data_IF_439737079642
#
_entry.id   IF_439737079642
#
_cell.length_a   1.000
_cell.length_b   1.000
_cell.length_c   1.000
_cell.angle_alpha   90.00
_cell.angle_beta   90.00
_cell.angle_gamma   90.00
#
_symmetry.space_group_name_H-M   'P 1'
#
loop_
_entity.id
_entity.type
_entity.pdbx_description
1 polymer ?
#
# COMPACT_ATOMS: atom_id res chain seq x y z
N UNK A 1 10.90 14.35 -5.65
CA UNK A 1 9.51 14.83 -6.43
C UNK A 1 8.38 15.31 -4.91
N UNK A 2 8.14 16.12 -5.28
CA UNK A 2 6.47 15.94 -4.36
C UNK A 2 5.98 15.03 -4.53
N UNK A 3 5.09 14.38 -3.54
CA UNK A 3 3.88 13.56 -3.93
C UNK A 3 2.71 14.60 -3.80
N UNK A 4 1.62 13.91 -4.14
CA UNK A 4 0.12 14.97 -3.73
C UNK A 4 -1.04 13.71 -3.33
N UNK A 5 -1.89 14.73 -2.42
CA UNK A 5 -3.18 14.14 -2.03
C UNK A 5 -4.50 14.72 -2.82
N UNK A 6 -5.03 14.48 -3.88
CA UNK A 6 -6.02 15.46 -4.53
C UNK A 6 -7.29 14.63 -3.89
N UNK A 7 -8.13 15.63 -3.23
CA UNK A 7 -9.00 14.95 -2.37
C UNK A 7 -10.48 16.04 -2.71
N UNK A 8 -10.71 14.93 -3.16
CA UNK A 8 -12.66 15.49 -2.87
C UNK A 8 -12.57 16.49 -2.03
N UNK A 9 -14.23 16.68 -2.22
CA UNK A 9 -14.92 17.31 -1.07
C UNK A 9 -16.00 16.70 -0.53
N UNK A 10 -17.25 16.80 -1.31
CA UNK A 10 -18.45 15.99 -1.12
C UNK A 10 -18.45 14.52 -1.41
N UNK A 11 -19.33 13.98 -0.03
CA UNK A 11 -19.14 12.56 -0.04
C UNK A 11 -17.26 11.63 -0.04
N UNK A 12 -16.67 12.85 0.29
CA UNK A 12 -15.35 12.42 0.90
C UNK A 12 -14.92 13.25 2.35
N UNK A 13 -14.47 14.29 2.09
CA UNK A 13 -14.87 15.30 3.58
C UNK A 13 -15.72 15.61 4.06
N UNK A 14 -17.02 16.36 3.57
CA UNK A 14 -17.90 16.26 4.15
C UNK A 14 -19.01 15.52 3.35
N UNK A 15 -20.34 15.30 4.05
CA UNK A 15 -21.74 14.60 3.90
C UNK A 15 -21.81 14.85 2.92
N UNK A 16 -22.21 14.60 1.39
CA UNK A 16 -23.27 14.87 0.48
C UNK A 16 -24.61 15.16 0.58
N UNK A 17 -25.36 15.81 0.44
CA UNK A 17 -27.22 15.79 0.84
C UNK A 17 -26.96 15.18 -0.37
N UNK A 18 -28.08 14.34 0.39
CA UNK A 18 -28.70 12.99 -0.79
C UNK A 18 -29.80 12.98 -2.06
N UNK A 19 -30.01 14.77 -1.55
CA UNK A 19 -31.85 15.04 -2.43
C UNK A 19 -31.23 16.21 -3.62
N UNK A 20 -30.73 17.33 -3.19
CA UNK A 20 -29.69 17.89 -4.43
C UNK A 20 -28.26 18.29 -4.47
N UNK A 21 -27.54 17.39 -3.45
CA UNK A 21 -26.11 17.10 -3.85
C UNK A 21 -25.53 18.61 -3.40
N UNK A 22 -26.05 19.44 -2.96
CA UNK A 22 -25.41 20.78 -2.50
C UNK A 22 -25.16 21.02 -1.38
N UNK A 23 -24.02 21.42 -0.61
CA UNK A 23 -24.40 21.80 0.91
C UNK A 23 -23.88 23.55 0.99
N UNK A 24 -25.19 23.85 0.55
CA UNK A 24 -25.57 25.26 0.25
C UNK A 24 -25.54 26.51 1.22
N UNK A 25 -25.84 25.35 2.58
CA UNK A 25 -26.24 26.54 4.32
C UNK A 25 -25.19 25.45 4.73
N UNK A 26 -25.13 26.16 6.48
CA UNK A 26 -24.17 25.83 7.62
C UNK A 26 -25.14 24.86 8.32
N UNK A 27 -26.12 24.54 8.20
CA UNK A 27 -26.67 23.27 8.57
C UNK A 27 -26.82 22.01 7.77
N UNK A 28 -26.44 22.02 6.38
CA UNK A 28 -26.13 21.10 6.01
C UNK A 28 -24.59 20.52 5.75
N UNK A 29 -23.94 21.55 6.72
CA UNK A 29 -22.51 21.24 6.71
C UNK A 29 -21.99 20.30 7.91
N UNK A 30 -21.79 18.92 7.38
CA UNK A 30 -21.50 17.95 8.12
C UNK A 30 -20.38 16.80 7.89
N UNK A 31 -19.54 16.68 8.60
CA UNK A 31 -18.22 16.32 8.59
C UNK A 31 -18.33 14.52 8.05
N UNK A 32 -17.58 13.96 7.39
CA UNK A 32 -17.45 12.13 7.34
C UNK A 32 -17.27 11.83 8.96
N UNK A 33 -17.16 10.95 9.81
CA UNK A 33 -16.87 10.58 10.61
C UNK A 33 -15.16 10.01 10.70
N UNK A 34 -14.31 10.37 11.30
CA UNK A 34 -12.66 10.36 11.07
C UNK A 34 -11.97 11.30 10.03
N UNK A 35 -12.48 12.15 9.09
CA UNK A 35 -12.32 12.98 8.36
C UNK A 35 -11.27 13.86 8.82
N UNK A 36 -11.96 14.81 9.88
CA UNK A 36 -11.20 15.80 10.20
C UNK A 36 -9.60 15.30 10.87
N UNK A 37 -9.71 14.27 11.99
CA UNK A 37 -8.75 13.48 12.82
C UNK A 37 -7.62 12.88 11.65
N UNK A 38 -8.09 12.03 10.92
CA UNK A 38 -7.17 11.09 10.06
C UNK A 38 -6.60 12.54 8.64
N UNK A 39 -6.73 13.43 8.40
CA UNK A 39 -6.32 14.76 7.28
C UNK A 39 -5.37 15.52 8.30
N UNK A 40 -5.66 15.50 9.75
CA UNK A 40 -4.64 16.22 10.59
C UNK A 40 -3.24 15.16 10.42
N UNK A 41 -3.96 13.93 10.82
CA UNK A 41 -2.84 12.64 11.23
C UNK A 41 -1.68 13.09 9.75
N UNK A 42 -2.82 13.12 8.72
CA UNK A 42 -1.80 13.25 7.34
C UNK A 42 -1.04 14.36 7.20
N UNK A 43 -1.52 15.62 7.65
CA UNK A 43 -1.03 16.81 7.29
C UNK A 43 0.29 17.16 8.25
N UNK A 44 0.33 16.33 9.24
CA UNK A 44 1.15 16.51 10.27
C UNK A 44 2.74 15.49 10.37
N UNK A 45 2.08 14.37 9.37
CA UNK A 45 3.18 13.05 9.80
C UNK A 45 3.41 12.45 8.14
N UNK A 46 3.01 13.01 7.33
CA UNK A 46 3.30 12.35 5.89
C UNK A 46 3.56 14.04 4.88
N UNK A 47 4.62 13.33 4.34
CA UNK A 47 5.15 14.36 2.95
C UNK A 47 4.13 14.64 2.05
N UNK A 48 3.29 14.84 1.82
CA UNK A 48 2.20 15.18 0.89
C UNK A 48 1.78 16.40 0.79
N UNK A 49 1.58 17.12 -0.44
CA UNK A 49 1.14 18.13 -1.00
C UNK A 49 -0.73 18.15 -1.03
N UNK A 50 -1.46 19.00 -0.20
CA UNK A 50 -2.52 18.65 0.04
C UNK A 50 -3.27 19.51 -1.29
N UNK A 51 -4.04 18.92 -2.30
CA UNK A 51 -4.59 19.23 -2.92
C UNK A 51 -6.60 19.29 -3.01
N UNK A 52 -7.28 20.45 -2.58
CA UNK A 52 -8.85 20.15 -3.20
C UNK A 52 -9.20 19.96 -4.13
N UNK A 53 -10.08 19.06 -4.86
CA UNK A 53 -10.34 18.56 -6.59
C UNK A 53 -11.74 18.76 -6.04
N UNK A 54 -12.41 19.41 -6.70
CA UNK A 54 -13.91 19.51 -6.49
C UNK A 54 -14.90 19.85 -7.27
N UNK A 55 -16.27 19.21 -8.09
CA UNK A 55 -17.25 19.92 -9.15
C UNK A 55 -18.22 19.66 -8.29
N UNK A 56 -18.77 21.33 -8.73
CA UNK A 56 -19.78 22.50 -8.14
C UNK A 56 -20.45 22.67 -9.05
N UNK A 57 -21.62 21.66 -9.19
CA UNK A 57 -22.21 21.70 -10.40
C UNK A 57 -23.22 23.31 -10.57
N UNK A 58 -23.06 23.98 -11.73
CA UNK A 58 -23.89 25.57 -11.71
C UNK A 58 -23.48 26.25 -10.79
N UNK A 59 -22.73 26.33 -9.61
CA UNK A 59 -21.85 27.02 -9.07
C UNK A 59 -21.90 28.74 -9.56
N UNK A 60 -22.60 29.89 -8.90
CA UNK A 60 -23.06 31.11 -9.32
C UNK A 60 -23.77 31.36 -10.67
N UNK A 61 -24.91 30.21 -10.79
CA UNK A 61 -26.16 30.64 -11.66
C UNK A 61 -27.08 30.21 -10.27
N UNK A 62 -28.46 30.43 -10.72
CA UNK A 62 -29.84 30.27 -10.11
C UNK A 62 -29.85 29.28 -9.56
N UNK A 63 -29.60 27.63 -9.51
CA UNK A 63 -29.21 26.74 -9.35
C UNK A 63 -28.50 26.49 -8.04
N UNK A 64 -27.67 27.38 -7.91
CA UNK A 64 -26.39 26.89 -6.91
C UNK A 64 -25.83 28.70 -7.00
N UNK A 65 -26.39 29.32 -6.31
CA UNK A 65 -25.91 30.98 -5.80
C UNK A 65 -24.53 31.12 -5.32
N UNK A 66 -23.62 31.91 -5.60
CA UNK A 66 -21.80 32.02 -4.10
C UNK A 66 -22.26 32.17 -3.45
N UNK A 67 -23.36 33.22 -2.76
CA UNK A 67 -23.52 33.57 -1.50
C UNK A 67 -24.21 32.45 0.02
N UNK A 68 -25.01 31.13 -1.21
CA UNK A 68 -25.30 30.07 -0.46
C UNK A 68 -23.91 29.38 -0.30
N UNK A 69 -22.64 29.19 -0.91
CA UNK A 69 -21.75 28.22 -1.37
C UNK A 69 -20.58 28.33 0.08
N UNK A 70 -20.09 29.83 -0.72
CA UNK A 70 -19.23 30.30 0.25
C UNK A 70 -19.06 30.22 1.40
N UNK A 71 -20.02 30.72 2.67
CA UNK A 71 -20.48 30.70 3.95
C UNK A 71 -19.67 29.09 4.48
N UNK A 72 -20.51 28.07 3.64
CA UNK A 72 -20.28 26.72 4.03
C UNK A 72 -18.86 26.44 3.71
N UNK A 73 -18.66 26.46 2.60
CA UNK A 73 -16.90 26.00 2.31
C UNK A 73 -16.26 26.49 2.72
N UNK A 74 -16.15 28.17 3.27
CA UNK A 74 -15.24 28.67 3.79
C UNK A 74 -15.10 28.25 5.56
N UNK A 75 -16.65 27.94 6.26
CA UNK A 75 -16.34 27.30 6.92
C UNK A 75 -15.80 26.02 7.57
N UNK A 76 -16.01 24.89 6.87
CA UNK A 76 -15.08 24.14 6.47
C UNK A 76 -13.89 24.28 6.35
N UNK A 77 -13.20 25.11 5.87
CA UNK A 77 -11.97 25.36 5.40
C UNK A 77 -11.33 25.31 7.06
N UNK A 78 -12.04 27.02 7.19
CA UNK A 78 -11.34 27.53 8.78
C UNK A 78 -11.37 26.48 10.25
N UNK A 79 -12.23 25.46 9.84
CA UNK A 79 -12.03 24.35 10.86
C UNK A 79 -11.15 23.72 10.81
N UNK A 80 -10.91 22.97 9.50
CA UNK A 80 -9.40 22.14 8.60
C UNK A 80 -8.45 22.69 9.06
N UNK A 81 -8.20 24.28 8.62
CA UNK A 81 -7.17 24.78 9.37
C UNK A 81 -6.98 24.98 10.51
N UNK A 82 -7.67 25.08 11.65
CA UNK A 82 -7.77 25.28 12.84
C UNK A 82 -7.42 23.98 13.65
N UNK A 83 -7.55 22.51 13.05
CA UNK A 83 -6.90 21.60 13.55
C UNK A 83 -5.77 20.95 12.49
N UNK A 84 -5.04 21.89 11.59
CA UNK A 84 -3.66 21.90 11.28
C UNK A 84 -3.89 21.31 10.06
N UNK A 85 -4.95 21.05 8.83
CA UNK A 85 -5.08 20.62 7.63
C UNK A 85 -5.24 22.20 6.87
N UNK A 86 -4.16 22.53 6.12
CA UNK A 86 -4.26 23.55 5.21
C UNK A 86 -3.78 23.25 3.48
N UNK A 87 -4.59 23.28 2.83
CA UNK A 87 -4.77 22.75 1.63
C UNK A 87 -3.76 24.01 0.49
N UNK A 88 -3.03 22.99 0.20
CA UNK A 88 -1.67 23.84 -0.61
C UNK A 88 -2.99 24.50 -1.93
N UNK A 89 -3.24 24.18 -2.70
CA UNK A 89 -4.34 24.27 -3.98
C UNK A 89 -6.00 23.80 -3.72
N UNK A 90 -6.60 24.83 -3.89
CA UNK A 90 -8.18 24.62 -3.93
C UNK A 90 -8.81 24.39 -5.06
N UNK A 91 -9.30 23.13 -6.40
CA UNK A 91 -9.21 23.80 -7.31
C UNK A 91 -10.95 23.25 -7.50
N UNK A 92 -11.73 24.00 -7.95
CA UNK A 92 -13.48 24.05 -8.19
C UNK A 92 -13.80 24.17 -9.70
N UNK A 93 -14.76 23.14 -10.19
CA UNK A 93 -15.02 23.77 -11.18
C UNK A 93 -16.27 23.70 -10.87
N UNK A 94 -17.18 24.49 -11.87
CA UNK A 94 -18.58 25.33 -11.71
C UNK A 94 -19.36 24.75 -12.65
N UNK A 95 -18.71 23.54 -13.69
CA UNK A 95 -19.39 23.55 -15.25
C UNK A 95 -20.43 22.47 -15.03
N UNK A 96 -21.84 21.92 -15.66
CA UNK A 96 -22.28 21.03 -15.45
C UNK A 96 -21.71 19.72 -16.14
N UNK A 97 -22.27 18.64 -15.94
CA UNK A 97 -21.63 17.34 -16.86
C UNK A 97 -21.91 17.67 -18.25
N UNK A 98 -22.92 17.83 -18.66
CA UNK A 98 -23.26 18.43 -20.29
C UNK A 98 -22.43 19.23 -20.89
N UNK A 99 -21.41 19.92 -20.41
CA UNK A 99 -20.89 20.74 -20.78
C UNK A 99 -19.45 20.32 -21.60
N UNK A 100 -19.16 19.52 -20.97
CA UNK A 100 -17.86 18.46 -21.00
C UNK A 100 -16.68 19.26 -21.08
N UNK A 101 -16.18 20.58 -19.73
CA UNK A 101 -15.89 20.82 -19.61
C UNK A 101 -14.35 20.22 -19.25
N UNK A 102 -13.03 20.40 -19.57
CA UNK A 102 -11.69 20.09 -19.69
C UNK A 102 -10.97 20.15 -18.20
N UNK A 103 -12.10 20.96 -17.50
CA UNK A 103 -11.84 21.40 -16.26
C UNK A 103 -12.39 20.80 -15.32
N UNK A 104 -13.62 19.85 -15.10
CA UNK A 104 -14.15 19.35 -14.42
C UNK A 104 -13.52 17.64 -14.75
N UNK A 105 -13.88 17.51 -13.38
CA UNK A 105 -13.23 15.71 -12.94
C UNK A 105 -14.33 14.79 -13.95
N UNK A 106 -13.44 13.97 -14.61
CA UNK A 106 -12.38 13.01 -14.45
C UNK A 106 -11.05 13.93 -15.50
N UNK A 107 -11.58 15.29 -16.18
CA UNK A 107 -10.50 15.82 -16.98
C UNK A 107 -10.02 16.91 -15.75
N UNK A 108 -8.50 16.92 -16.35
CA UNK A 108 -7.14 17.45 -15.77
C UNK A 108 -6.60 19.12 -15.91
N UNK A 109 -7.67 19.90 -16.28
CA UNK A 109 -7.22 20.97 -17.06
C UNK A 109 -6.91 22.09 -15.78
N UNK A 110 -7.94 21.51 -14.57
CA UNK A 110 -7.54 22.62 -13.64
C UNK A 110 -5.67 22.04 -12.44
N UNK A 111 -5.25 20.90 -13.20
CA UNK A 111 -4.22 20.33 -12.60
C UNK A 111 -3.21 20.29 -13.43
N UNK A 112 -2.96 21.38 -14.73
CA UNK A 112 -2.01 21.20 -15.33
C UNK A 112 -0.66 21.12 -14.94
N UNK A 113 -0.91 22.18 -13.87
CA UNK A 113 0.78 22.39 -12.80
C UNK A 113 1.67 21.15 -12.62
N UNK A 114 0.62 19.73 -12.07
CA UNK A 114 0.76 18.90 -11.25
C UNK A 114 1.57 17.59 -12.85
N UNK A 115 0.59 17.68 -13.48
CA UNK A 115 1.52 17.43 -14.72
C UNK A 115 2.80 17.75 -15.05
N UNK A 116 2.88 18.78 -15.63
CA UNK A 116 4.33 19.37 -16.22
C UNK A 116 5.27 19.76 -15.57
N UNK A 117 5.14 19.73 -13.86
CA UNK A 117 5.76 20.31 -12.74
C UNK A 117 6.75 19.08 -12.48
N UNK A 118 7.52 19.03 -11.19
CA UNK A 118 8.45 17.96 -10.63
C UNK A 118 7.56 17.33 -9.43
N UNK A 119 6.88 16.50 -9.84
CA UNK A 119 5.70 16.12 -9.05
C UNK A 119 6.01 14.21 -8.99
N UNK A 120 5.85 13.66 -8.28
CA UNK A 120 6.13 12.45 -8.25
C UNK A 120 4.31 11.69 -8.28
N UNK A 121 3.56 11.75 -9.26
CA UNK A 121 2.18 11.31 -9.34
C UNK A 121 2.19 9.75 -9.43
N UNK A 122 2.91 9.10 -9.72
CA UNK A 122 3.22 7.48 -9.16
C UNK A 122 2.68 6.90 -7.75
N UNK A 123 3.38 7.94 -7.14
CA UNK A 123 3.46 7.82 -5.75
C UNK A 123 2.55 8.57 -5.00
N UNK A 124 1.62 9.44 -6.02
CA UNK A 124 0.07 10.20 -5.58
C UNK A 124 -1.11 9.80 -5.84
N UNK A 125 -1.75 10.27 -5.05
CA UNK A 125 -3.67 9.76 -4.59
C UNK A 125 -4.61 10.36 -5.17
N UNK A 126 -5.56 10.36 -5.84
CA UNK A 126 -6.55 10.87 -5.69
C UNK A 126 -7.92 10.10 -5.03
N UNK A 127 -8.50 10.75 -3.53
CA UNK A 127 -9.38 10.51 -2.90
C UNK A 127 -10.94 10.88 -3.43
N UNK A 128 -11.79 10.08 -3.95
CA UNK A 128 -13.18 10.60 -3.90
C UNK A 128 -14.29 9.64 -4.04
N UNK A 129 -15.47 9.59 -3.83
CA UNK A 129 -16.43 8.53 -3.62
C UNK A 129 -17.16 8.55 -5.00
N UNK A 130 -16.50 8.74 -6.24
CA UNK A 130 -17.21 8.55 -7.59
C UNK A 130 -16.02 8.03 -8.32
N UNK A 131 -16.65 7.08 -9.25
CA UNK A 131 -16.02 6.76 -10.80
C UNK A 131 -15.01 7.83 -10.91
N UNK A 132 -15.68 9.04 -10.98
CA UNK A 132 -14.90 10.34 -11.83
C UNK A 132 -13.61 10.61 -11.13
N UNK A 133 -13.51 10.13 -9.74
CA UNK A 133 -12.35 10.07 -9.21
C UNK A 133 -11.49 9.13 -9.48
N UNK A 134 -11.56 8.19 -9.52
CA UNK A 134 -11.27 7.01 -9.80
C UNK A 134 -10.48 7.10 -11.48
N UNK A 135 -11.24 7.45 -12.56
CA UNK A 135 -11.11 7.76 -13.78
C UNK A 135 -9.91 9.19 -13.94
N UNK A 136 -9.74 9.99 -12.84
CA UNK A 136 -9.16 11.79 -12.53
C UNK A 136 -7.73 10.64 -11.97
N UNK A 137 -8.18 9.50 -11.42
CA UNK A 137 -6.08 9.44 -11.13
C UNK A 137 -5.66 8.61 -12.01
N UNK A 138 -6.38 7.85 -12.74
CA UNK A 138 -6.20 7.55 -14.06
C UNK A 138 -5.30 8.34 -15.20
N UNK A 139 -5.88 9.19 -15.06
CA UNK A 139 -5.75 10.65 -16.13
C UNK A 139 -4.46 11.34 -15.55
N UNK A 140 -4.18 11.52 -14.28
CA UNK A 140 -3.09 11.86 -13.74
C UNK A 140 -1.99 10.77 -13.62
N UNK A 141 -2.34 9.65 -14.34
CA UNK A 141 -0.73 8.89 -13.74
C UNK A 141 -0.84 8.46 -12.21
N UNK A 142 -2.10 8.99 -11.56
CA UNK A 142 -1.96 8.39 -10.14
C UNK A 142 -2.49 7.35 -9.69
N UNK A 143 -2.73 7.02 -7.88
CA UNK A 143 -3.81 5.96 -7.48
C UNK A 143 -4.73 6.27 -7.19
N UNK A 144 -6.04 5.61 -7.18
CA UNK A 144 -7.16 5.78 -6.58
C UNK A 144 -7.28 5.26 -5.33
N UNK A 145 -7.84 6.26 -4.04
CA UNK A 145 -8.62 5.77 -3.13
C UNK A 145 -10.23 6.07 -3.49
N UNK A 146 -11.04 5.14 -3.38
CA UNK A 146 -12.28 4.68 -3.60
C UNK A 146 -13.03 4.87 -2.30
N UNK A 147 -13.47 6.03 -1.85
CA UNK A 147 -14.69 6.22 -0.64
C UNK A 147 -16.04 5.23 -1.47
N UNK A 148 -15.91 4.10 -1.01
CA UNK A 148 -17.46 3.32 -1.37
C UNK A 148 -17.39 1.65 -0.35
N UNK A 149 -18.31 0.98 -0.62
CA UNK A 149 -18.65 -0.10 0.24
C UNK A 149 -18.23 -1.03 -1.19
N UNK A 150 -18.44 -0.95 -2.43
CA UNK A 150 -17.90 -1.97 -3.50
C UNK A 150 -16.80 -1.61 -3.97
N UNK A 151 -15.80 -2.35 -3.98
CA UNK A 151 -15.10 -2.63 -4.77
C UNK A 151 -14.82 -2.22 -6.21
N UNK A 152 -13.84 -1.27 -6.34
CA UNK A 152 -13.49 -1.40 -7.74
C UNK A 152 -12.09 -1.84 -8.22
N UNK A 153 -11.21 -2.68 -8.93
CA UNK A 153 -10.41 -3.06 -9.75
C UNK A 153 -9.09 -2.34 -9.49
N UNK A 154 -9.51 -0.80 -10.15
CA UNK A 154 -8.79 0.27 -10.42
C UNK A 154 -8.25 1.25 -9.26
N UNK A 155 -8.88 1.02 -7.95
CA UNK A 155 -8.60 1.61 -7.30
C UNK A 155 -7.40 1.01 -6.15
N UNK A 156 -6.45 1.52 -5.87
CA UNK A 156 -5.52 1.22 -4.50
C UNK A 156 -5.76 0.82 -3.40
N UNK A 157 -6.82 1.52 -2.93
CA UNK A 157 -8.09 1.04 -1.73
C UNK A 157 -9.32 1.50 -1.93
N UNK A 158 -10.24 0.60 -1.25
CA UNK A 158 -11.10 0.97 -1.72
C UNK A 158 -11.78 0.76 -0.08
N UNK A 159 -12.83 1.33 0.33
CA UNK A 159 -13.15 2.07 2.00
C UNK A 159 -14.39 2.76 2.07
N UNK A 160 -14.47 2.73 3.35
CA UNK A 160 -15.63 3.94 3.66
C UNK A 160 -14.99 4.52 5.29
N UNK A 161 -13.43 4.10 5.25
CA UNK A 161 -12.62 4.36 6.79
C UNK A 161 -11.90 5.27 6.34
N UNK A 162 -11.94 6.54 7.02
CA UNK A 162 -10.39 7.38 7.27
C UNK A 162 -9.86 6.84 8.16
N UNK A 163 -9.80 5.90 8.79
CA UNK A 163 -8.59 5.75 9.70
C UNK A 163 -7.85 4.63 9.05
N UNK A 164 -8.77 3.94 7.94
CA UNK A 164 -7.87 2.90 6.67
C UNK A 164 -7.15 3.40 5.77
N UNK A 165 -7.62 4.87 5.14
CA UNK A 165 -6.64 5.43 4.37
C UNK A 165 -5.55 6.36 5.24
N UNK A 166 -5.96 6.36 5.93
CA UNK A 166 -4.31 6.70 6.72
C UNK A 166 -3.70 6.15 6.79
N UNK A 167 -4.01 4.54 7.66
CA UNK A 167 -3.14 3.64 7.65
C UNK A 167 -2.28 2.95 6.36
N UNK A 168 -3.03 3.40 5.42
CA UNK A 168 -2.83 2.51 4.29
C UNK A 168 -1.85 3.76 3.60
N UNK A 169 -1.78 5.04 3.46
CA UNK A 169 -0.65 6.02 3.09
C UNK A 169 0.16 6.16 4.33
N UNK A 170 0.62 5.86 5.13
CA UNK A 170 1.20 5.63 5.97
C UNK A 170 2.43 4.45 6.23
N UNK A 171 1.77 3.70 5.81
CA UNK A 171 2.57 2.52 5.47
C UNK A 171 3.22 2.29 4.06
N UNK A 172 4.66 2.39 3.45
CA UNK A 172 5.37 2.47 2.47
C UNK A 172 4.65 0.66 1.58
N UNK A 173 4.57 0.80 0.80
CA UNK A 173 4.45 -0.63 -0.01
C UNK A 173 5.62 -0.71 0.36
N UNK A 174 5.16 -2.67 0.49
CA UNK A 174 6.09 -3.57 1.48
C UNK A 174 6.19 -4.51 0.52
N UNK A 175 6.97 -4.06 -0.71
CA UNK A 175 7.26 -5.04 -1.70
C UNK A 175 8.64 -4.70 -2.26
N UNK A 176 9.31 -6.06 -2.51
CA UNK A 176 10.88 -6.13 -2.51
C UNK A 176 11.08 -7.10 -4.49
N UNK A 177 11.61 -6.43 -5.26
CA UNK A 177 12.38 -7.51 -6.10
C UNK A 177 13.90 -8.10 -6.29
N UNK A 178 13.92 -8.94 -5.87
CA UNK A 178 15.92 -9.13 -6.27
C UNK A 178 15.90 -9.96 -6.76
N UNK A 179 17.04 -10.07 -8.04
CA UNK A 179 17.74 -10.60 -8.96
C UNK A 179 19.48 -10.85 -8.62
N UNK A 180 19.70 -12.09 -8.00
CA UNK A 180 21.61 -12.71 -7.51
C UNK A 180 21.53 -13.25 -8.23
N UNK A 181 22.37 -13.23 -9.13
CA UNK A 181 23.46 -13.87 -9.81
C UNK A 181 24.53 -14.24 -9.38
N UNK A 182 25.34 -15.88 -9.10
CA UNK A 182 26.40 -16.18 -9.33
C UNK A 182 26.74 -16.90 -10.42
N UNK A 183 28.14 -17.63 -10.00
CA UNK A 183 28.15 -18.69 -10.93
C UNK A 183 27.50 -20.29 -11.12
N UNK A 184 26.97 -20.63 -10.05
CA UNK A 184 26.16 -21.22 -9.64
C UNK A 184 24.34 -21.49 -9.38
N UNK A 185 24.38 -20.12 -9.29
CA UNK A 185 22.70 -20.02 -9.48
C UNK A 185 22.30 -18.70 -9.82
N UNK A 186 20.89 -18.49 -10.52
CA UNK A 186 20.49 -17.19 -11.17
C UNK A 186 19.18 -17.71 -10.55
N UNK A 187 18.32 -16.04 -9.58
CA UNK A 187 17.48 -16.72 -8.71
C UNK A 187 16.78 -14.49 -8.75
N UNK A 188 15.52 -15.16 -9.03
CA UNK A 188 14.27 -13.85 -8.82
C UNK A 188 13.81 -14.17 -7.72
N UNK A 189 13.09 -13.21 -6.57
CA UNK A 189 12.45 -13.38 -5.38
C UNK A 189 11.78 -11.82 -6.11
N UNK A 190 10.29 -12.23 -5.83
CA UNK A 190 9.05 -10.77 -5.81
C UNK A 190 8.38 -11.10 -4.46
N UNK A 191 8.52 -9.89 -3.90
CA UNK A 191 7.85 -9.88 -2.08
C UNK A 191 7.07 -8.98 -2.46
N UNK A 192 5.71 -8.76 -1.57
CA UNK A 192 4.72 -8.72 -1.52
C UNK A 192 4.33 -8.76 -0.18
N UNK A 193 4.47 -8.27 0.62
CA UNK A 193 4.02 -8.49 2.24
C UNK A 193 2.86 -8.17 3.03
N UNK A 194 2.11 -7.91 1.82
CA UNK A 194 0.84 -7.08 1.77
C UNK A 194 0.07 -7.88 0.76
N UNK A 195 0.22 -8.96 0.58
CA UNK A 195 -0.63 -9.74 -0.54
C UNK A 195 -1.58 -10.57 -0.25
N UNK A 196 -2.47 -11.33 -1.15
CA UNK A 196 -3.08 -12.20 -0.56
C UNK A 196 -2.71 -13.77 -0.54
N UNK A 197 -1.42 -14.18 -0.54
CA UNK A 197 -0.88 -14.94 -0.21
C UNK A 197 -0.92 -16.31 -1.58
N UNK A 198 -0.52 -15.57 -2.84
CA UNK A 198 -0.23 -15.79 -4.07
C UNK A 198 1.10 -16.68 -4.23
N UNK A 199 1.51 -17.76 -4.77
CA UNK A 199 2.50 -18.04 -4.52
C UNK A 199 2.95 -18.79 -6.09
N UNK A 200 4.24 -18.25 -6.86
CA UNK A 200 4.59 -18.95 -8.13
C UNK A 200 6.53 -19.12 -7.73
N UNK A 201 6.47 -20.54 -6.92
CA UNK A 201 7.58 -20.95 -6.64
C UNK A 201 8.24 -22.27 -7.45
N UNK A 202 9.51 -22.14 -8.04
CA UNK A 202 10.14 -22.72 -9.22
C UNK A 202 11.66 -22.69 -8.52
N UNK A 203 12.06 -23.86 -7.93
CA UNK A 203 13.79 -23.66 -7.42
C UNK A 203 14.10 -24.84 -8.23
N UNK A 204 13.47 -26.42 -8.72
CA UNK A 204 13.86 -26.95 -8.93
C UNK A 204 13.55 -28.32 -8.14
N UNK A 205 13.93 -27.85 -6.39
CA UNK A 205 13.11 -28.85 -5.84
C UNK A 205 12.00 -29.19 -5.16
N UNK A 206 11.35 -30.17 -5.44
CA UNK A 206 9.69 -30.14 -5.08
C UNK A 206 9.36 -30.38 -3.42
N UNK A 207 9.95 -30.23 -2.95
CA UNK A 207 9.89 -30.50 -1.16
C UNK A 207 9.89 -28.65 -0.97
N UNK A 208 11.16 -27.94 -1.43
CA UNK A 208 11.52 -27.11 -1.20
C UNK A 208 10.59 -25.99 -1.82
N UNK A 209 10.17 -25.91 -2.93
CA UNK A 209 8.89 -25.17 -3.65
C UNK A 209 7.98 -25.40 -2.75
N UNK A 210 7.04 -26.29 -2.35
CA UNK A 210 6.11 -26.67 -1.33
C UNK A 210 6.22 -25.88 0.30
N UNK A 211 7.42 -25.85 0.68
CA UNK A 211 7.56 -24.97 1.92
C UNK A 211 7.67 -23.92 1.44
N UNK A 212 8.04 -22.79 1.00
CA UNK A 212 7.78 -21.66 0.13
C UNK A 212 6.74 -21.42 0.10
N UNK A 213 5.92 -22.30 -0.54
CA UNK A 213 4.31 -21.87 -0.71
C UNK A 213 3.56 -22.07 0.31
N UNK A 214 3.89 -22.74 1.67
CA UNK A 214 3.54 -22.36 2.89
C UNK A 214 3.89 -21.32 3.33
N UNK A 215 4.95 -20.81 3.20
CA UNK A 215 5.62 -19.23 3.84
C UNK A 215 4.24 -18.41 3.24
N UNK A 216 4.71 -18.35 1.91
CA UNK A 216 3.32 -17.10 1.43
C UNK A 216 2.10 -17.08 1.86
N UNK A 217 1.27 -19.01 1.30
CA UNK A 217 0.08 -18.90 1.96
C UNK A 217 0.05 -18.48 3.45
N UNK A 218 0.51 -19.29 4.44
CA UNK A 218 0.57 -18.62 5.83
C UNK A 218 0.60 -17.72 6.08
N UNK A 219 1.70 -16.96 5.77
CA UNK A 219 2.25 -15.50 6.31
C UNK A 219 0.85 -13.95 4.95
N UNK A 220 -0.12 -14.71 4.44
CA UNK A 220 -0.64 -13.73 3.36
C UNK A 220 0.33 -13.10 2.57
N UNK A 221 1.41 -13.44 2.34
CA UNK A 221 2.13 -12.52 1.80
C UNK A 221 2.29 -13.08 -0.07
N UNK A 222 2.29 -12.62 -1.06
CA UNK A 222 2.73 -12.67 -2.51
C UNK A 222 4.42 -13.18 -2.46
N UNK A 223 4.71 -14.38 -2.95
CA UNK A 223 5.74 -14.67 -2.94
C UNK A 223 6.35 -15.56 -4.47
N UNK A 224 6.84 -14.99 -5.09
CA UNK A 224 7.28 -15.35 -6.29
C UNK A 224 9.38 -16.08 -6.43
N UNK A 225 9.42 -17.12 -6.28
CA UNK A 225 10.95 -17.67 -6.47
C UNK A 225 11.10 -18.38 -7.27
N UNK A 226 12.18 -17.57 -8.51
CA UNK A 226 12.30 -18.53 -9.50
C UNK A 226 13.61 -18.89 -9.01
N UNK A 227 14.28 -19.55 -9.43
CA UNK A 227 15.73 -20.27 -9.42
C UNK A 227 16.27 -21.31 -10.82
N UNK A 228 17.13 -20.82 -11.13
CA UNK A 228 17.77 -21.58 -11.93
C UNK A 228 19.28 -22.11 -11.36
N UNK A 229 19.26 -23.57 -11.15
CA UNK A 229 20.63 -23.83 -9.86
C UNK A 229 21.55 -24.85 -10.45
N UNK A 230 22.84 -25.08 -9.84
CA UNK A 230 23.44 -25.59 -10.43
C UNK A 230 23.53 -27.85 -9.54
N UNK A 231 21.79 -28.10 -9.72
CA UNK A 231 21.71 -29.02 -9.05
C UNK A 231 22.26 -30.54 -9.34
N UNK A 232 22.53 -30.65 -10.63
CA UNK A 232 23.08 -31.58 -11.11
C UNK A 232 24.49 -31.54 -9.94
N UNK A 233 25.48 -30.19 -9.74
CA UNK A 233 26.54 -31.26 -8.53
C UNK A 233 25.59 -31.22 -7.35
N UNK A 234 24.75 -30.28 -6.08
CA UNK A 234 24.09 -31.02 -5.26
C UNK A 234 22.76 -29.58 -5.13
N UNK A 235 22.31 -29.57 -4.10
CA UNK A 235 21.26 -29.21 -3.66
C UNK A 235 22.07 -27.78 -3.04
N UNK A 236 23.01 -28.17 -2.66
CA UNK A 236 23.24 -26.57 -1.40
C UNK A 236 23.18 -25.55 -1.88
N UNK A 237 23.99 -24.70 -3.43
CA UNK A 237 24.04 -23.23 -3.80
C UNK A 237 22.76 -23.03 -4.09
N UNK A 238 21.59 -23.85 -4.22
CA UNK A 238 20.27 -23.49 -4.70
C UNK A 238 19.67 -23.51 -3.72
N UNK A 239 19.28 -24.05 -2.32
CA UNK A 239 18.90 -23.63 -1.20
C UNK A 239 19.39 -22.45 -0.37
N UNK A 240 20.71 -22.06 -0.56
CA UNK A 240 21.29 -21.48 0.50
C UNK A 240 21.24 -19.67 -0.14
N UNK A 241 21.11 -19.63 -1.56
CA UNK A 241 21.61 -18.92 -2.49
C UNK A 241 20.25 -18.11 -2.20
N UNK A 242 19.07 -19.02 -2.39
CA UNK A 242 17.22 -18.46 -2.34
C UNK A 242 17.07 -18.06 -0.83
N UNK A 243 17.45 -18.64 0.15
CA UNK A 243 17.40 -18.02 1.36
C UNK A 243 18.25 -16.59 1.39
N UNK A 244 19.38 -16.38 1.15
CA UNK A 244 19.86 -15.12 1.38
C UNK A 244 19.22 -14.71 0.03
N UNK A 245 18.80 -14.44 -1.14
CA UNK A 245 18.05 -13.57 -1.89
C UNK A 245 16.28 -13.26 -1.34
N UNK A 246 15.76 -14.31 -0.61
CA UNK A 246 14.94 -13.97 0.19
C UNK A 246 14.73 -13.45 1.73
N UNK A 247 15.95 -13.11 2.03
CA UNK A 247 16.18 -12.22 3.47
C UNK A 247 16.15 -11.29 3.26
N UNK A 248 17.21 -11.17 2.19
CA UNK A 248 17.30 -9.34 1.43
C UNK A 248 15.94 -8.65 0.72
N UNK A 249 15.43 -9.76 0.11
CA UNK A 249 13.44 -9.62 -0.12
C UNK A 249 12.86 -8.66 0.89
N UNK A 250 12.98 -9.30 1.75
CA UNK A 250 12.26 -9.48 3.60
C UNK A 250 13.11 -8.02 4.13
N UNK A 251 13.91 -7.94 3.85
CA UNK A 251 14.68 -6.49 4.33
C UNK A 251 13.94 -5.61 3.89
N UNK A 252 14.28 -5.18 2.43
CA UNK A 252 14.05 -4.37 1.48
C UNK A 252 12.54 -4.24 1.53
N UNK A 253 11.88 -5.07 1.98
CA UNK A 253 10.29 -4.81 1.70
C UNK A 253 9.82 -4.31 3.20
N UNK A 254 10.72 -4.60 4.18
CA UNK A 254 10.14 -4.33 5.74
C UNK A 254 10.83 -2.86 5.76
N UNK A 255 12.04 -2.56 4.85
CA UNK A 255 12.35 -0.74 5.37
C UNK A 255 12.68 -0.32 6.19
N UNK A 256 12.38 0.67 6.82
CA UNK A 256 12.05 1.32 8.10
C UNK A 256 11.96 0.62 9.43
N UNK A 257 10.78 -0.04 9.24
CA UNK A 257 10.24 -1.13 9.41
C UNK A 257 9.01 -0.69 10.74
N UNK A 258 8.35 0.89 10.49
CA UNK A 258 7.00 2.00 11.07
C UNK A 258 6.23 0.65 10.82
N UNK A 259 5.47 0.55 11.79
CA UNK A 259 4.16 0.32 12.03
C UNK A 259 3.92 -1.26 11.68
N UNK A 260 5.54 -2.12 11.79
CA UNK A 260 5.35 -3.48 12.12
C UNK A 260 5.44 -3.85 13.11
N UNK A 261 4.60 -5.08 13.65
CA UNK A 261 4.69 -6.16 14.25
C UNK A 261 6.05 -6.88 14.68
N UNK A 262 7.57 -6.24 15.41
CA UNK A 262 9.01 -6.77 14.95
C UNK A 262 8.89 -8.11 15.54
N UNK A 263 8.04 -8.82 16.41
CA UNK A 263 7.95 -10.48 16.73
C UNK A 263 7.37 -10.93 16.01
N UNK A 264 7.81 -12.58 16.18
CA UNK A 264 6.68 -13.10 15.70
C UNK A 264 7.56 -14.91 16.77
N UNK A 265 6.26 -15.38 16.84
CA UNK A 265 6.69 -16.88 17.49
C UNK A 265 6.04 -18.30 17.56
N UNK A 266 5.83 -18.76 17.84
CA UNK A 266 5.30 -20.41 18.14
C UNK A 266 3.34 -20.34 17.32
N UNK A 267 3.80 -21.59 16.90
CA UNK A 267 3.07 -22.61 16.02
C UNK A 267 2.70 -23.84 16.15
N UNK A 268 1.45 -24.59 16.25
CA UNK A 268 0.93 -26.22 16.46
C UNK A 268 1.00 -26.54 15.28
N UNK A 269 1.18 -27.58 14.50
CA UNK A 269 0.36 -28.71 13.73
C UNK A 269 0.52 -29.57 13.78
N UNK A 270 -0.69 -30.12 14.07
CA UNK A 270 -1.22 -31.44 14.51
C UNK A 270 -0.58 -32.01 16.06
N UNK A 271 0.60 -33.15 16.01
CA UNK A 271 0.94 -33.72 17.00
C UNK A 271 2.54 -33.16 17.02
N UNK A 272 2.77 -31.91 15.97
CA UNK A 272 4.23 -31.16 16.20
C UNK A 272 4.20 -29.83 16.56
N UNK A 273 5.25 -29.91 16.87
CA UNK A 273 5.43 -28.12 18.03
C UNK A 273 6.84 -27.82 17.37
N UNK A 274 6.14 -26.72 16.27
CA UNK A 274 7.53 -25.53 16.19
C UNK A 274 7.99 -25.07 16.76
N UNK A 275 8.54 -24.63 17.93
CA UNK A 275 8.88 -22.84 18.61
C UNK A 275 9.75 -22.71 17.59
N UNK A 276 9.39 -20.87 17.31
CA UNK A 276 10.32 -20.39 16.42
C UNK A 276 9.93 -18.67 17.23
N UNK A 277 10.82 -18.18 17.21
CA UNK A 277 11.01 -16.52 17.82
C UNK A 277 11.82 -16.07 16.86
N UNK A 278 11.43 -14.87 15.87
CA UNK A 278 11.58 -14.17 15.53
C UNK A 278 11.93 -12.75 15.38
N UNK A 279 12.66 -11.58 15.59
CA UNK A 279 12.81 -10.34 15.62
C UNK A 279 13.95 -9.69 14.47
N UNK A 280 12.89 -9.30 14.03
CA UNK A 280 13.65 -8.01 12.83
C UNK A 280 14.53 -7.19 13.42
N UNK A 281 15.24 -7.41 14.13
CA UNK A 281 16.25 -6.33 14.92
C UNK A 281 17.28 -5.16 14.14
N UNK A 282 17.79 -5.41 13.03
CA UNK A 282 18.97 -5.52 12.42
C UNK A 282 20.11 -5.98 12.21
N UNK A 283 20.42 -7.02 13.64
CA UNK A 283 21.19 -7.79 13.84
C UNK A 283 21.51 -9.03 13.60
N UNK A 284 21.74 -9.79 12.50
CA UNK A 284 21.34 -11.07 12.53
C UNK A 284 22.50 -11.96 13.77
N UNK A 285 21.42 -13.21 13.95
CA UNK A 285 21.54 -14.25 15.17
C UNK A 285 20.81 -15.38 14.71
N UNK A 286 21.28 -16.55 14.44
CA UNK A 286 20.59 -17.88 14.80
C UNK A 286 20.78 -18.18 15.66
N UNK A 287 19.89 -18.64 16.35
CA UNK A 287 19.74 -20.40 17.65
C UNK A 287 18.81 -21.50 16.86
N UNK A 288 19.67 -22.71 16.94
CA UNK A 288 19.02 -23.71 16.09
C UNK A 288 18.95 -25.13 17.07
N UNK A 289 18.04 -24.79 17.28
CA UNK A 289 18.00 -26.54 18.55
C UNK A 289 16.50 -27.59 17.78
N UNK A 290 16.84 -28.51 16.54
CA UNK A 290 16.27 -29.62 16.01
C UNK A 290 16.97 -30.01 15.42
N UNK A 291 16.98 -31.30 15.71
CA UNK A 291 17.14 -32.71 15.68
C UNK A 291 16.24 -33.28 14.55
N UNK A 292 17.01 -33.76 13.59
CA UNK A 292 16.40 -35.13 12.46
C UNK A 292 16.87 -35.77 12.53
N UNK A 293 15.83 -37.11 12.26
CA UNK A 293 16.09 -38.52 11.89
C UNK A 293 16.13 -39.01 10.66
N UNK A 294 16.05 -38.36 9.94
CA UNK A 294 16.00 -38.59 8.80
C UNK A 294 16.94 -37.63 7.65
N UNK A 295 17.93 -38.33 6.65
CA UNK A 295 18.85 -37.68 5.98
C UNK A 295 18.30 -36.71 5.27
N UNK A 296 17.04 -36.99 4.02
CA UNK A 296 16.19 -35.71 3.51
C UNK A 296 14.75 -36.28 3.86
N UNK A 297 13.95 -35.11 3.49
CA UNK A 297 12.55 -34.73 3.46
C UNK A 297 12.17 -34.27 2.39
N UNK A 298 11.72 -35.50 1.07
CA UNK A 298 11.76 -35.36 -0.07
C UNK A 298 12.87 -35.29 -0.70
N UNK A 299 13.28 -33.90 -1.90
CA UNK A 299 14.91 -33.85 -2.38
C UNK A 299 15.41 -33.14 -1.44
N UNK A 300 15.14 -32.74 -0.44
CA UNK A 300 16.08 -31.57 0.57
C UNK A 300 16.18 -32.30 1.73
N UNK A 301 17.74 -32.31 1.84
CA UNK A 301 18.78 -32.95 2.98
C UNK A 301 18.35 -32.34 4.15
N UNK A 302 18.22 -32.96 5.12
CA UNK A 302 17.75 -32.08 6.42
C UNK A 302 18.48 -31.21 7.10
N UNK A 303 19.97 -31.05 6.70
CA UNK A 303 21.21 -30.02 7.23
C UNK A 303 21.05 -28.84 6.24
N UNK A 304 19.87 -28.86 5.18
CA UNK A 304 20.28 -27.61 4.43
C UNK A 304 19.04 -26.75 5.30
N UNK A 305 18.15 -27.11 6.28
CA UNK A 305 16.92 -26.11 7.11
C UNK A 305 17.87 -25.69 7.80
N UNK A 306 19.36 -25.81 8.90
CA UNK A 306 20.02 -24.69 9.21
C UNK A 306 20.60 -23.84 8.36
N UNK A 307 21.24 -24.29 7.11
CA UNK A 307 21.50 -23.25 6.32
C UNK A 307 21.06 -22.27 5.70
N UNK A 308 19.43 -22.80 5.48
CA UNK A 308 18.63 -21.56 4.60
C UNK A 308 18.33 -20.87 5.65
N UNK A 309 17.89 -21.01 7.17
CA UNK A 309 17.56 -20.39 8.21
C UNK A 309 18.73 -19.32 8.51
N UNK A 310 20.26 -19.93 8.55
CA UNK A 310 20.71 -18.67 9.08
C UNK A 310 21.09 -17.77 8.06
N UNK A 311 21.13 -17.99 6.61
CA UNK A 311 21.51 -17.26 5.58
C UNK A 311 19.77 -15.88 5.43
N UNK A 312 18.82 -16.94 5.62
CA UNK A 312 17.80 -15.50 5.42
C UNK A 312 17.91 -14.70 6.99
N UNK A 313 18.53 -15.39 8.00
CA UNK A 313 18.81 -14.27 9.16
C UNK A 313 19.80 -13.30 9.06
N UNK A 314 20.96 -13.88 8.44
CA UNK A 314 21.85 -12.88 7.73
C UNK A 314 21.43 -11.83 7.11
N UNK A 315 20.84 -12.11 5.88
CA UNK A 315 20.64 -11.45 4.87
C UNK A 315 19.20 -10.39 5.51
N UNK A 316 18.07 -10.86 6.07
CA UNK A 316 16.60 -10.43 6.66
C UNK A 316 17.30 -9.14 7.46
N UNK A 317 18.64 -9.58 8.37
CA UNK A 317 19.29 -8.76 9.46
C UNK A 317 18.29 -9.17 10.55
N UNK A 318 17.44 -10.50 10.92
CA UNK A 318 16.50 -10.66 12.09
C UNK A 318 17.62 -11.68 12.34
N UNK A 319 17.32 -11.58 14.10
CA UNK A 319 17.34 -12.64 14.81
C UNK A 319 16.48 -13.93 15.37
N UNK A 320 17.08 -14.99 14.58
CA UNK A 320 15.85 -16.10 14.40
C UNK A 320 16.10 -17.12 15.53
#
# INVERSE_FOLDING_TARGET
MKKVLFIDRDGTIIVEPPTDYQVDSLEKLEFLPGAISNLRKIAEQLDYELVMVTNQDGLGTDSFPEETFWPAHNKMLKTLENEGVVFDEICIDKTFEHENAPTRKPGTGLLTKYLEGDYDLANSYVFGDRKTDIQLAENLGAKAIYLAEEADERAALTTTSWDEIYQFLRLPDRKATVQRTTKETDILVELNLDGEGKCDNKTGLGFFDHMLDQLGKHSGADLKVHVEGDLHIDEHHTIEDTALALGEAYLKALGDKKGINRYGFLLPMDEALAQVAIDFSGRPWLVWEADFKREKVGDMPTEMFMHFFKSFSDTSKSNL
#
